data_IF_763579637426
#
_entry.id   IF_763579637426
#
_cell.length_a   1.000
_cell.length_b   1.000
_cell.length_c   1.000
_cell.angle_alpha   90.00
_cell.angle_beta   90.00
_cell.angle_gamma   90.00
#
_symmetry.space_group_name_H-M   'P 1'
#
loop_
_entity.id
_entity.type
_entity.pdbx_description
1 polymer ?
#
# COMPACT_ATOMS: atom_id res chain seq x y z
N UNK A 1 7.39 10.50 -7.53
CA UNK A 1 6.44 10.82 -7.20
C UNK A 1 5.33 9.55 -6.47
N UNK A 2 6.06 8.47 -6.77
CA UNK A 2 5.68 7.29 -7.01
C UNK A 2 5.38 6.69 -4.90
N UNK A 3 6.90 7.14 -4.49
CA UNK A 3 6.85 6.89 -2.83
C UNK A 3 6.12 8.05 -2.02
N UNK A 4 5.61 9.23 -2.82
CA UNK A 4 4.47 9.72 -2.07
C UNK A 4 2.92 9.16 -2.16
N UNK A 5 2.80 8.26 -3.31
CA UNK A 5 2.04 7.46 -3.49
C UNK A 5 1.83 6.38 -2.54
N UNK A 6 3.11 5.42 -2.07
CA UNK A 6 3.54 4.84 -0.82
C UNK A 6 3.42 5.02 0.36
N UNK A 7 3.59 6.28 0.75
CA UNK A 7 3.27 7.18 1.92
C UNK A 7 1.75 7.31 2.58
N UNK A 8 1.08 7.86 1.26
CA UNK A 8 -0.25 7.81 1.43
C UNK A 8 -1.15 6.81 1.98
N UNK A 9 -0.55 5.69 0.78
CA UNK A 9 -1.35 3.84 1.07
C UNK A 9 -0.59 3.52 2.51
N UNK A 10 0.40 3.77 3.02
CA UNK A 10 1.04 3.16 4.40
C UNK A 10 0.25 4.05 5.35
N UNK A 11 0.16 5.05 5.40
CA UNK A 11 -0.76 5.68 6.28
C UNK A 11 -2.17 5.55 6.21
N UNK A 12 -2.95 5.56 5.75
CA UNK A 12 -4.13 4.79 5.15
C UNK A 12 -4.12 3.61 5.98
N UNK A 13 -3.67 2.82 5.89
CA UNK A 13 -3.60 1.38 6.12
C UNK A 13 -3.91 1.34 7.81
N UNK A 14 -2.74 1.92 8.41
CA UNK A 14 -2.44 2.29 9.58
C UNK A 14 -3.33 3.25 10.67
N UNK A 15 -3.88 4.46 10.19
CA UNK A 15 -4.68 5.12 10.64
C UNK A 15 -6.77 4.26 10.16
N UNK A 16 -7.27 3.82 10.18
CA UNK A 16 -8.64 3.40 10.07
C UNK A 16 -9.52 4.63 10.66
N UNK A 17 -9.20 5.13 11.45
CA UNK A 17 -9.70 6.41 11.66
C UNK A 17 -10.02 7.72 10.82
N UNK A 18 -9.11 8.07 10.15
CA UNK A 18 -8.50 8.97 8.82
C UNK A 18 -8.99 8.11 7.77
N UNK A 19 -9.00 6.84 7.35
CA UNK A 19 -8.85 6.18 6.03
C UNK A 19 -9.75 6.84 5.00
N UNK A 20 -11.01 7.29 5.49
CA UNK A 20 -11.50 7.65 4.28
C UNK A 20 -11.31 9.31 3.68
N UNK A 21 -10.57 9.84 4.91
CA UNK A 21 -9.94 11.08 3.95
C UNK A 21 -8.78 10.79 3.26
N UNK A 22 -7.89 10.12 4.06
CA UNK A 22 -6.63 9.56 3.28
C UNK A 22 -6.70 8.68 1.91
N UNK A 23 -8.10 8.08 1.82
CA UNK A 23 -8.46 7.10 0.44
C UNK A 23 -9.02 8.38 -0.62
N UNK A 24 -9.67 9.96 -0.20
CA UNK A 24 -9.99 10.70 -0.94
C UNK A 24 -8.89 11.46 -1.45
N UNK A 25 -7.85 11.75 -0.37
CA UNK A 25 -6.67 12.44 -0.97
C UNK A 25 -5.76 11.29 -2.14
N UNK A 26 -6.15 10.24 -1.41
CA UNK A 26 -4.63 9.14 -2.08
C UNK A 26 -5.55 9.43 -3.63
N UNK A 27 -7.26 9.12 -4.19
CA UNK A 27 -7.90 8.95 -4.97
C UNK A 27 -7.33 10.25 -5.80
N UNK A 28 -7.24 11.54 -5.06
CA UNK A 28 -6.94 13.01 -6.38
C UNK A 28 -5.45 13.07 -6.21
N UNK A 29 -4.72 12.49 -5.45
CA UNK A 29 -3.22 12.27 -5.88
C UNK A 29 -3.15 11.66 -7.22
N UNK A 30 -3.39 10.09 -7.02
CA UNK A 30 -3.41 9.13 -8.20
C UNK A 30 -3.72 9.87 -9.83
N UNK A 31 -5.34 10.26 -9.48
CA UNK A 31 -5.22 10.92 -10.27
C UNK A 31 -5.21 12.46 -11.31
N UNK A 32 -4.47 12.96 -10.22
CA UNK A 32 -3.51 14.13 -10.90
C UNK A 32 -2.11 13.34 -11.55
N UNK A 33 -1.57 12.59 -11.14
CA UNK A 33 -0.56 11.65 -11.12
C UNK A 33 -0.33 11.45 -12.67
N UNK A 34 -1.58 10.39 -12.85
CA UNK A 34 -2.23 9.66 -14.21
C UNK A 34 -2.39 10.88 -15.58
N UNK A 35 -2.77 12.31 -14.80
CA UNK A 35 -2.73 13.17 -16.14
C UNK A 35 -1.54 13.90 -16.05
N UNK A 36 -0.52 14.01 -15.09
CA UNK A 36 0.87 14.55 -15.57
C UNK A 36 1.68 13.30 -16.18
N UNK A 37 1.23 11.82 -16.32
CA UNK A 37 2.04 11.14 -17.05
C UNK A 37 1.35 11.01 -18.55
N UNK A 38 0.17 11.11 -18.95
CA UNK A 38 -0.31 11.48 -19.97
C UNK A 38 0.06 12.42 -20.67
N UNK A 39 0.21 13.77 -19.81
CA UNK A 39 0.52 15.15 -20.43
C UNK A 39 2.20 14.65 -21.24
N UNK A 40 2.99 14.12 -19.92
CA UNK A 40 4.81 14.02 -20.02
C UNK A 40 4.16 13.58 -21.47
N UNK A 41 3.89 12.19 -22.02
CA UNK A 41 3.97 11.57 -23.30
C UNK A 41 3.64 12.42 -24.49
N UNK A 42 2.85 13.73 -24.51
CA UNK A 42 2.80 14.30 -25.66
C UNK A 42 3.80 15.23 -26.70
N UNK A 43 4.20 15.06 -27.86
CA UNK A 43 5.16 15.14 -28.63
C UNK A 43 5.81 16.22 -28.19
N UNK A 44 4.96 17.15 -27.75
CA UNK A 44 6.08 18.56 -27.02
C UNK A 44 6.85 18.48 -26.45
N UNK A 45 6.89 17.47 -25.42
CA UNK A 45 8.19 17.10 -24.54
C UNK A 45 8.99 16.17 -24.97
N UNK A 46 10.19 16.75 -25.28
CA UNK A 46 11.52 16.08 -26.05
C UNK A 46 12.22 15.46 -24.66
N UNK A 47 12.26 14.67 -24.98
CA UNK A 47 13.43 13.41 -23.93
C UNK A 47 14.62 13.64 -24.59
N UNK A 48 15.29 14.15 -24.17
CA UNK A 48 17.42 13.95 -24.30
C UNK A 48 17.48 12.50 -24.44
N UNK A 49 18.15 11.96 -25.14
CA UNK A 49 18.27 10.24 -24.69
C UNK A 49 19.78 10.44 -23.49
N UNK A 50 18.96 9.93 -22.13
CA UNK A 50 19.76 9.88 -21.36
C UNK A 50 21.25 8.79 -21.66
N UNK A 51 22.62 9.44 -21.83
CA UNK A 51 23.92 8.64 -22.48
C UNK A 51 23.73 7.92 -21.07
N UNK A 52 24.26 6.44 -21.21
CA UNK A 52 24.49 5.44 -20.71
C UNK A 52 25.19 5.48 -18.93
N UNK A 53 26.00 6.36 -19.22
CA UNK A 53 26.93 6.45 -17.62
C UNK A 53 26.53 7.79 -16.71
N UNK A 54 25.65 7.71 -15.57
CA UNK A 54 24.79 8.26 -15.16
C UNK A 54 25.44 9.19 -14.28
N UNK A 55 26.80 8.23 -13.46
CA UNK A 55 27.59 8.69 -12.47
C UNK A 55 28.30 9.88 -12.05
N UNK A 56 29.15 9.56 -13.54
CA UNK A 56 30.13 10.16 -13.81
C UNK A 56 29.75 11.33 -14.20
N UNK A 57 28.89 11.21 -15.84
CA UNK A 57 28.53 12.55 -16.32
C UNK A 57 27.63 13.88 -15.49
N UNK A 58 26.90 13.41 -14.47
CA UNK A 58 25.71 14.39 -14.01
C UNK A 58 26.62 15.19 -13.01
N UNK A 59 27.83 14.69 -12.03
CA UNK A 59 28.27 15.58 -11.25
C UNK A 59 29.86 15.83 -11.78
N UNK A 60 29.79 15.98 -12.67
CA UNK A 60 30.91 16.61 -13.41
C UNK A 60 30.55 17.82 -14.69
N UNK A 61 29.30 17.54 -15.39
CA UNK A 61 28.87 18.59 -15.92
C UNK A 61 28.33 20.13 -14.94
N UNK A 62 28.43 20.90 -15.46
CA UNK A 62 28.01 22.16 -14.86
C UNK A 62 25.71 22.00 -15.60
N UNK A 63 25.85 21.30 -16.28
CA UNK A 63 24.20 21.03 -16.58
C UNK A 63 23.43 20.72 -15.82
N UNK A 64 22.80 20.96 -14.98
CA UNK A 64 21.97 20.35 -13.98
C UNK A 64 21.17 19.51 -15.13
N UNK A 65 21.47 17.90 -15.20
CA UNK A 65 20.39 17.37 -16.30
C UNK A 65 18.95 16.87 -15.59
N UNK A 66 17.98 17.80 -15.83
CA UNK A 66 16.50 17.94 -15.36
C UNK A 66 15.93 16.50 -16.11
N UNK A 67 16.38 16.01 -17.29
CA UNK A 67 15.63 14.49 -17.51
C UNK A 67 16.16 13.91 -16.22
N UNK A 68 17.47 13.66 -15.75
CA UNK A 68 17.58 12.59 -14.50
C UNK A 68 16.45 12.68 -13.73
N UNK A 69 16.15 13.93 -13.09
CA UNK A 69 15.12 14.10 -12.16
C UNK A 69 13.96 13.67 -12.39
N UNK A 70 13.55 14.12 -13.60
CA UNK A 70 12.41 13.57 -14.38
C UNK A 70 12.16 12.29 -14.07
N UNK A 71 13.24 11.63 -14.47
CA UNK A 71 13.48 10.07 -14.79
C UNK A 71 12.78 9.68 -13.39
N UNK A 72 13.82 10.32 -12.27
CA UNK A 72 13.80 9.85 -10.93
C UNK A 72 12.18 9.87 -10.16
N UNK A 73 11.54 11.22 -10.29
CA UNK A 73 10.88 11.12 -10.36
C UNK A 73 9.24 10.17 -10.85
N UNK A 74 9.94 9.36 -11.70
CA UNK A 74 8.48 8.49 -12.25
C UNK A 74 7.70 8.89 -13.62
N UNK A 75 8.35 9.75 -14.35
CA UNK A 75 8.11 10.25 -15.84
C UNK A 75 9.40 9.63 -16.81
N UNK A 76 8.80 9.13 -17.60
CA UNK A 76 9.83 8.45 -19.35
C UNK A 76 8.60 8.55 -19.86
N UNK A 77 9.05 8.82 -21.20
CA UNK A 77 8.29 8.30 -22.51
C UNK A 77 8.45 6.68 -22.76
N UNK A 78 7.20 6.39 -23.22
CA UNK A 78 6.77 4.88 -23.85
C UNK A 78 6.61 4.30 -24.70
N UNK A 79 6.93 3.82 -25.74
CA UNK A 79 6.50 3.13 -26.73
C UNK A 79 4.96 2.61 -26.49
N UNK A 80 4.53 2.15 -25.57
CA UNK A 80 3.19 1.49 -25.37
C UNK A 80 3.05 2.22 -23.85
N UNK A 81 1.95 2.98 -23.78
CA UNK A 81 1.60 3.91 -22.53
C UNK A 81 0.51 2.66 -21.83
N UNK A 82 0.02 1.98 -22.58
CA UNK A 82 -0.88 1.11 -21.77
C UNK A 82 0.13 0.15 -20.53
N UNK A 83 1.13 -0.16 -20.98
CA UNK A 83 1.57 -0.83 -19.50
C UNK A 83 2.27 -0.37 -18.37
N UNK A 84 2.57 0.97 -18.95
CA UNK A 84 3.09 2.00 -18.15
C UNK A 84 1.89 2.72 -17.35
N UNK A 85 0.91 2.50 -17.30
CA UNK A 85 -0.42 3.24 -16.58
C UNK A 85 -1.30 2.41 -16.25
N UNK A 86 -1.39 0.62 -16.78
CA UNK A 86 -2.20 -0.46 -16.02
C UNK A 86 -2.55 -0.30 -14.29
N UNK A 87 -1.08 -0.45 -14.03
CA UNK A 87 -1.48 -0.16 -12.13
C UNK A 87 -2.11 0.63 -11.76
N UNK A 88 -1.70 2.00 -12.16
CA UNK A 88 -2.44 3.09 -12.20
C UNK A 88 -4.17 2.75 -12.00
N UNK A 89 -4.73 3.22 -13.35
CA UNK A 89 -5.67 2.59 -13.81
C UNK A 89 -6.23 1.61 -12.89
N UNK A 90 -5.90 0.25 -13.38
CA UNK A 90 -6.59 -0.42 -11.74
C UNK A 90 -6.44 0.06 -10.90
N UNK A 91 -5.73 0.33 -9.83
CA UNK A 91 -6.10 1.04 -8.73
C UNK A 91 -6.87 2.15 -8.95
N UNK A 92 -7.15 3.08 -9.64
CA UNK A 92 -8.16 3.82 -9.62
C UNK A 92 -9.95 3.28 -9.94
N UNK A 93 -9.47 2.71 -10.65
CA UNK A 93 -11.13 1.73 -11.01
C UNK A 93 -11.41 1.26 -9.74
N UNK A 94 -10.40 -0.12 -8.89
CA UNK A 94 -10.56 -0.12 -7.68
C UNK A 94 -11.20 0.69 -6.51
N UNK A 95 -10.38 1.93 -6.47
CA UNK A 95 -11.32 2.84 -5.40
C UNK A 95 -12.66 3.39 -5.94
N UNK A 96 -12.66 3.42 -7.32
CA UNK A 96 -14.12 3.73 -8.15
C UNK A 96 -14.99 2.42 -7.47
N UNK A 97 -14.80 1.40 -7.70
CA UNK A 97 -15.81 0.44 -7.61
C UNK A 97 -16.16 0.41 -5.46
N UNK A 98 -14.79 0.76 -4.92
CA UNK A 98 -15.39 0.88 -3.49
C UNK A 98 -16.24 1.43 -3.08
N UNK A 99 -16.07 2.84 -3.67
CA UNK A 99 -16.53 4.16 -3.48
C UNK A 99 -17.99 3.44 -4.12
N UNK A 100 -18.45 3.09 -4.98
CA UNK A 100 -19.86 2.86 -5.96
C UNK A 100 -20.63 1.83 -4.79
N UNK A 101 -19.79 0.83 -4.07
CA UNK A 101 -20.43 -0.47 -3.49
C UNK A 101 -20.59 0.38 -2.04
N UNK A 102 -20.05 1.08 -1.55
CA UNK A 102 -20.43 1.68 -0.32
C UNK A 102 -21.48 2.53 -0.51
N UNK A 103 -21.79 3.45 -1.58
CA UNK A 103 -22.49 4.13 -2.01
C UNK A 103 -24.13 3.62 -2.01
N UNK A 104 -23.74 2.79 -2.85
CA UNK A 104 -24.87 1.85 -3.34
C UNK A 104 -25.49 1.11 -1.97
N UNK A 105 -24.75 0.55 -1.30
CA UNK A 105 -25.17 -0.15 0.18
C UNK A 105 -25.58 0.65 0.87
N UNK A 106 -25.16 2.18 1.11
CA UNK A 106 -25.65 3.12 1.67
C UNK A 106 -27.34 3.80 0.82
N UNK A 107 -27.15 3.69 0.39
CA UNK A 107 -28.41 4.35 -0.44
C UNK A 107 -29.91 3.25 -0.10
N UNK A 108 -28.94 1.84 -0.69
CA UNK A 108 -30.34 0.61 -0.76
C UNK A 108 -30.69 0.64 1.10
N UNK A 109 -29.85 0.67 2.19
CA UNK A 109 -30.26 1.05 3.71
C UNK A 109 -31.15 2.25 3.82
N UNK A 110 -31.28 3.21 3.03
CA UNK A 110 -31.81 5.01 3.52
C UNK A 110 -33.07 4.39 2.71
N UNK A 111 -33.02 3.41 1.54
CA UNK A 111 -34.65 3.54 1.14
C UNK A 111 -35.27 2.24 1.85
N UNK A 112 -34.74 1.24 2.57
CA UNK A 112 -35.34 -0.24 3.43
C UNK A 112 -35.85 0.53 4.43
N UNK A 113 -35.30 1.54 5.65
CA UNK A 113 -34.87 2.06 6.23
C UNK A 113 -34.39 1.36 7.82
N UNK A 114 -33.53 0.59 7.03
CA UNK A 114 -32.75 -0.84 7.35
C UNK A 114 -30.94 0.17 8.41
N UNK A 115 -31.17 -0.38 9.59
CA UNK A 115 -29.92 0.70 10.75
C UNK A 115 -28.46 -0.13 9.88
N UNK A 116 -27.41 0.70 10.08
CA UNK A 116 -25.79 0.16 9.73
C UNK A 116 -26.04 -1.49 10.90
N UNK A 117 -25.36 -2.22 10.09
CA UNK A 117 -24.81 -3.43 10.80
C UNK A 117 -24.20 -3.05 11.88
N UNK A 118 -23.56 -3.59 12.77
CA UNK A 118 -22.30 -3.74 13.50
C UNK A 118 -21.36 -3.90 12.30
N UNK A 119 -19.72 -3.50 12.74
CA UNK A 119 -18.54 -3.15 11.35
C UNK A 119 -18.46 -4.99 11.76
N UNK A 120 -18.18 -5.31 10.64
CA UNK A 120 -17.35 -6.58 10.41
C UNK A 120 -17.90 -7.45 10.01
N UNK A 121 -19.86 -8.07 9.88
CA UNK A 121 -20.64 -8.92 10.25
C UNK A 121 -21.20 -8.60 8.53
N UNK A 122 -20.68 -9.81 7.97
CA UNK A 122 -21.40 -9.81 6.25
C UNK A 122 -22.60 -10.54 6.22
N UNK A 123 -23.18 -11.21 7.24
CA UNK A 123 -23.90 -12.43 7.48
C UNK A 123 -24.67 -11.94 8.47
N UNK A 124 -26.20 -11.02 8.99
CA UNK A 124 -26.36 -11.09 10.00
C UNK A 124 -27.37 -12.10 10.78
N UNK A 125 -27.66 -12.75 9.90
CA UNK A 125 -28.75 -14.34 9.84
C UNK A 125 -27.66 -15.23 10.44
N UNK A 126 -26.08 -15.19 10.70
CA UNK A 126 -25.27 -16.81 10.85
C UNK A 126 -25.21 -16.06 12.61
N UNK A 127 -25.91 -17.14 13.68
CA UNK A 127 -26.21 -17.03 14.96
C UNK A 127 -24.73 -17.75 15.37
N UNK A 128 -24.16 -16.90 16.23
CA UNK A 128 -22.69 -17.52 16.56
C UNK A 128 -23.10 -18.86 17.83
N UNK A 129 -23.94 -19.10 18.21
CA UNK A 129 -24.80 -20.28 19.07
C UNK A 129 -24.91 -21.82 18.26
N UNK A 130 -24.97 -21.36 17.04
CA UNK A 130 -25.40 -22.75 16.12
C UNK A 130 -24.39 -22.79 14.87
N UNK A 131 -23.36 -22.67 15.20
CA UNK A 131 -22.30 -22.94 14.06
C UNK A 131 -21.63 -24.04 13.76
N UNK A 132 -22.00 -24.95 14.26
CA UNK A 132 -22.00 -26.42 14.47
C UNK A 132 -23.02 -27.69 13.60
N UNK A 133 -24.51 -26.81 13.62
CA UNK A 133 -25.59 -27.05 12.67
C UNK A 133 -25.41 -28.05 11.83
N UNK A 134 -24.62 -27.00 11.55
CA UNK A 134 -24.11 -27.56 9.39
C UNK A 134 -22.65 -26.78 8.88
N UNK A 135 -22.06 -27.66 7.86
CA UNK A 135 -20.99 -26.66 7.23
C UNK A 135 -21.09 -25.87 6.54
N UNK A 136 -21.90 -25.51 6.02
CA UNK A 136 -22.50 -23.80 5.28
C UNK A 136 -22.25 -22.66 6.63
N UNK A 137 -23.04 -23.46 7.75
CA UNK A 137 -23.40 -22.30 8.89
C UNK A 137 -22.04 -22.21 9.57
N UNK A 138 -21.01 -23.02 9.64
CA UNK A 138 -19.72 -22.96 10.11
C UNK A 138 -18.85 -22.08 8.71
N UNK A 139 -19.16 -22.24 7.67
CA UNK A 139 -18.08 -21.25 6.86
C UNK A 139 -18.95 -19.74 6.96
N UNK A 140 -20.13 -19.67 7.09
CA UNK A 140 -20.64 -17.99 7.82
C UNK A 140 -20.24 -17.82 8.48
N UNK A 141 -20.04 -18.33 9.64
CA UNK A 141 -19.68 -18.21 10.89
C UNK A 141 -18.06 -17.71 10.85
N UNK A 142 -16.84 -18.47 10.20
CA UNK A 142 -15.63 -17.79 9.74
C UNK A 142 -15.62 -16.47 9.05
N UNK A 143 -16.60 -16.39 8.23
CA UNK A 143 -16.23 -15.26 7.53
C UNK A 143 -16.56 -14.28 8.26
N UNK A 144 -16.94 -14.26 9.10
CA UNK A 144 -17.95 -13.48 10.24
C UNK A 144 -16.91 -12.87 11.41
N UNK A 145 -16.04 -14.00 11.68
CA UNK A 145 -15.72 -13.82 13.19
C UNK A 145 -14.33 -15.05 13.18
N UNK A 146 -13.88 -15.30 12.09
CA UNK A 146 -12.38 -15.74 11.60
C UNK A 146 -11.23 -15.04 12.04
N UNK A 147 -11.14 -13.83 11.29
CA UNK A 147 -10.11 -12.90 11.71
C UNK A 147 -10.55 -12.12 13.21
N UNK A 148 -12.17 -12.00 13.45
CA UNK A 148 -11.93 -11.55 15.23
C UNK A 148 -11.19 -12.67 16.02
N UNK A 149 -11.40 -13.96 15.75
CA UNK A 149 -11.07 -15.11 16.48
C UNK A 149 -9.17 -15.31 16.32
N UNK A 150 -8.95 -15.59 15.19
CA UNK A 150 -7.61 -15.81 15.05
C UNK A 150 -6.65 -14.75 14.14
N UNK A 151 -7.01 -13.57 14.34
CA UNK A 151 -6.37 -12.48 13.46
C UNK A 151 -4.81 -12.64 13.44
N UNK A 152 -4.49 -12.53 14.78
CA UNK A 152 -3.23 -12.41 15.61
C UNK A 152 -2.59 -13.58 15.23
N UNK A 153 -3.20 -14.97 15.31
CA UNK A 153 -2.19 -16.50 14.47
C UNK A 153 -2.09 -15.87 13.36
N UNK A 154 -3.09 -15.29 12.49
CA UNK A 154 -2.59 -15.33 11.02
C UNK A 154 -1.88 -14.03 10.36
N UNK A 155 -1.85 -13.13 11.60
CA UNK A 155 -0.73 -12.27 11.28
C UNK A 155 0.76 -12.57 11.38
N UNK A 156 1.13 -13.22 12.19
CA UNK A 156 1.97 -13.87 12.77
C UNK A 156 2.42 -15.25 11.69
N UNK A 157 1.63 -16.20 11.18
CA UNK A 157 2.06 -16.90 9.96
C UNK A 157 2.36 -16.13 9.28
N UNK A 158 1.56 -14.85 8.57
CA UNK A 158 1.91 -14.14 7.49
C UNK A 158 3.27 -13.33 7.98
N UNK A 159 3.62 -13.00 8.91
CA UNK A 159 5.25 -12.58 9.16
C UNK A 159 6.26 -13.68 8.76
N UNK A 160 5.58 -14.47 9.52
CA UNK A 160 6.96 -15.93 9.03
C UNK A 160 7.31 -16.30 7.20
N UNK A 161 5.63 -16.02 6.83
CA UNK A 161 6.27 -16.21 5.43
C UNK A 161 6.80 -15.29 5.05
N UNK A 162 6.86 -13.91 5.16
CA UNK A 162 7.35 -12.73 4.30
C UNK A 162 8.76 -13.05 4.93
N UNK A 163 9.14 -12.84 6.21
CA UNK A 163 10.66 -13.26 6.66
C UNK A 163 11.34 -14.21 5.64
N UNK A 164 10.31 -15.55 5.62
CA UNK A 164 11.19 -17.04 4.82
C UNK A 164 11.04 -16.24 3.28
N UNK A 165 10.70 -15.25 2.68
CA UNK A 165 10.80 -15.30 1.75
C UNK A 165 11.78 -14.19 0.92
N UNK A 166 11.93 -13.13 1.85
CA UNK A 166 12.91 -11.89 1.81
C UNK A 166 14.10 -12.55 2.46
N UNK A 167 14.28 -13.55 3.34
CA UNK A 167 16.31 -13.97 3.89
C UNK A 167 16.63 -12.82 3.85
N UNK A 168 16.38 -11.54 4.40
CA UNK A 168 17.19 -10.46 4.42
C UNK A 168 17.05 -10.08 5.96
N UNK A 169 17.94 -8.81 6.27
CA UNK A 169 18.07 -7.75 7.18
C UNK A 169 17.02 -7.84 7.90
N UNK A 170 16.01 -7.33 7.06
CA UNK A 170 14.32 -6.65 7.40
C UNK A 170 13.79 -7.96 7.94
N UNK A 171 13.81 -8.93 7.36
CA UNK A 171 13.26 -10.13 7.36
C UNK A 171 13.77 -10.97 9.34
N UNK A 172 15.22 -10.70 9.43
CA UNK A 172 15.84 -11.04 11.14
C UNK A 172 14.65 -10.02 11.72
N UNK A 173 14.53 -8.73 11.12
CA UNK A 173 13.76 -7.93 12.45
C UNK A 173 12.25 -7.83 12.44
N UNK A 174 11.66 -8.60 11.49
CA UNK A 174 10.24 -9.16 11.39
C UNK A 174 10.25 -10.43 12.39
N UNK A 175 11.22 -11.53 11.78
CA UNK A 175 11.39 -12.46 12.89
C UNK A 175 11.66 -12.03 14.62
N UNK A 176 12.52 -10.90 15.06
CA UNK A 176 12.68 -10.50 16.58
C UNK A 176 11.02 -9.99 16.83
N UNK A 177 10.13 -8.91 15.84
CA UNK A 177 8.74 -8.87 16.56
C UNK A 177 7.66 -10.17 16.77
N UNK A 178 8.06 -10.82 15.78
CA UNK A 178 7.48 -12.46 15.70
C UNK A 178 7.49 -12.61 17.11
N UNK A 179 8.56 -13.07 17.62
CA UNK A 179 9.59 -13.40 18.78
C UNK A 179 8.85 -12.84 19.76
N UNK A 180 8.91 -11.54 19.67
CA UNK A 180 7.64 -10.70 21.19
C UNK A 180 6.78 -10.84 21.03
N UNK A 181 5.64 -10.78 19.78
CA UNK A 181 4.40 -11.32 20.05
C UNK A 181 4.30 -12.77 20.94
N UNK A 182 4.87 -13.66 20.14
CA UNK A 182 4.68 -14.71 20.64
C UNK A 182 5.16 -14.95 22.14
N UNK A 183 5.76 -14.31 22.89
CA UNK A 183 6.26 -14.19 24.51
C UNK A 183 5.16 -13.17 25.07
N UNK A 184 4.40 -12.28 24.42
CA UNK A 184 4.09 -11.57 25.19
C UNK A 184 2.29 -12.19 25.38
N UNK A 185 1.20 -11.97 26.33
CA UNK A 185 0.46 -11.64 26.39
C UNK A 185 -0.57 -11.15 25.36
N UNK A 186 -1.83 -11.82 25.21
CA UNK A 186 -2.67 -11.10 24.15
C UNK A 186 -3.02 -9.46 24.59
N UNK A 187 -3.29 -9.49 25.74
CA UNK A 187 -2.99 -8.37 26.14
C UNK A 187 -2.18 -6.90 25.71
N UNK A 188 -0.71 -7.64 26.05
CA UNK A 188 0.44 -6.89 25.56
C UNK A 188 0.62 -6.42 24.04
N UNK A 189 0.55 -7.82 23.67
CA UNK A 189 0.25 -7.93 22.32
C UNK A 189 -1.07 -6.53 21.87
N UNK A 190 -1.95 -6.62 22.08
CA UNK A 190 -2.64 -5.19 21.64
C UNK A 190 -2.64 -4.38 21.68
N UNK A 191 -1.40 -3.37 23.05
CA UNK A 191 -0.93 -2.32 23.08
C UNK A 191 0.29 -2.10 22.47
N UNK A 192 1.40 -3.35 21.95
CA UNK A 192 2.88 -3.49 21.26
C UNK A 192 1.59 -3.10 19.92
N UNK A 193 1.02 -3.79 18.77
CA UNK A 193 0.39 -3.49 17.62
C UNK A 193 0.39 -2.55 17.34
N UNK A 194 0.19 -0.91 17.57
CA UNK A 194 -0.32 0.15 17.01
C UNK A 194 1.45 0.65 16.65
N UNK A 195 2.25 0.31 18.08
CA UNK A 195 3.67 0.90 17.58
C UNK A 195 4.38 -0.62 16.02
N UNK A 196 4.01 -1.46 15.80
CA UNK A 196 4.16 -2.34 15.12
C UNK A 196 3.60 -1.68 13.88
N UNK A 197 2.25 -1.48 13.57
CA UNK A 197 1.81 -0.65 12.12
C UNK A 197 2.94 0.03 12.58
N UNK A 198 3.03 1.00 13.12
CA UNK A 198 3.46 2.36 12.65
C UNK A 198 5.26 1.87 12.46
N UNK A 199 5.56 1.06 12.64
CA UNK A 199 7.07 0.41 12.67
C UNK A 199 7.10 0.03 11.12
N UNK A 200 5.92 -0.79 10.55
CA UNK A 200 5.19 -0.96 9.14
C UNK A 200 5.53 0.08 8.04
N UNK A 201 4.43 0.99 8.40
CA UNK A 201 4.35 2.09 7.73
C UNK A 201 5.77 2.74 7.19
N UNK A 202 6.48 3.46 8.25
CA UNK A 202 8.31 4.02 7.92
C UNK A 202 8.99 3.08 7.16
N UNK A 203 8.89 1.54 7.76
CA UNK A 203 9.91 0.55 7.23
C UNK A 203 9.24 0.53 5.41
N UNK A 204 8.19 0.41 5.32
CA UNK A 204 7.81 0.43 3.83
C UNK A 204 8.15 1.44 2.59
N UNK A 205 7.95 3.06 2.95
CA UNK A 205 8.29 3.87 1.98
C UNK A 205 10.03 3.72 2.46
N UNK A 206 10.52 3.59 3.81
CA UNK A 206 11.97 3.04 3.24
C UNK A 206 12.18 2.54 2.53
N UNK A 207 12.19 1.29 2.66
CA UNK A 207 12.35 0.15 1.32
C UNK A 207 12.26 0.43 0.07
N UNK A 208 10.94 1.54 -0.14
CA UNK A 208 10.65 1.94 -1.47
C UNK A 208 11.76 2.96 -1.70
N UNK A 209 11.99 3.90 -0.54
CA UNK A 209 13.40 4.66 -0.84
C UNK A 209 14.82 3.76 -1.40
N UNK A 210 14.79 3.29 -0.77
CA UNK A 210 16.14 2.58 -0.77
C UNK A 210 16.29 2.15 -2.13
N UNK A 211 15.07 1.50 -2.49
CA UNK A 211 15.20 0.29 -3.34
C UNK A 211 15.19 1.62 -5.31
N UNK A 212 14.86 2.67 -4.58
CA UNK A 212 15.09 3.83 -5.70
C UNK A 212 16.29 4.36 -5.68
N UNK A 213 16.49 4.60 -4.74
CA UNK A 213 17.64 5.28 -4.59
C UNK A 213 17.73 7.06 -4.18
N UNK A 214 18.74 6.92 -4.53
CA UNK A 214 18.99 8.70 -4.13
C UNK A 214 18.74 9.57 -5.37
N UNK A 215 18.19 11.22 -5.38
CA UNK A 215 18.01 11.50 -6.55
C UNK A 215 19.52 12.16 -7.00
N UNK A 216 19.39 11.56 -8.29
CA UNK A 216 20.66 11.76 -8.86
C UNK A 216 21.82 13.05 -8.58
N UNK A 217 20.53 14.55 -8.13
CA UNK A 217 21.19 15.63 -8.18
C UNK A 217 21.87 15.43 -6.97
N UNK A 218 22.21 14.14 -6.24
CA UNK A 218 23.15 14.87 -4.73
C UNK A 218 24.76 14.43 -5.16
N UNK A 219 24.49 13.50 -6.14
CA UNK A 219 26.08 13.52 -6.29
C UNK A 219 26.71 12.66 -5.56
N UNK A 220 26.30 12.47 -4.24
CA UNK A 220 26.99 11.08 -3.43
C UNK A 220 26.48 9.76 -3.61
N UNK A 221 27.35 9.22 -4.21
CA UNK A 221 27.83 7.66 -4.65
C UNK A 221 27.38 7.09 -3.09
N UNK A 222 26.77 6.59 -3.29
CA UNK A 222 25.94 5.18 -2.28
C UNK A 222 26.93 4.17 -2.17
N UNK A 223 28.66 4.69 -1.17
CA UNK A 223 29.60 3.45 -1.34
C UNK A 223 28.61 2.25 -0.45
N UNK A 224 27.87 1.07 -1.08
CA UNK A 224 27.35 0.03 -0.13
C UNK A 224 27.90 -1.15 -1.79
N UNK A 225 29.21 -1.01 -1.81
CA UNK A 225 29.13 -2.52 -2.63
C UNK A 225 30.47 -2.66 -1.91
#
# INVERSE_FOLDING_TARGET
>A
LNLAVMILISLALCLPAISSLLALLLCFFVSVFVILRMLYQMHFVVERELVVDPEHLICNSSEFNFDAIVHWFGFRKVSVIGDYLQGLIAMLVALALQAIVIYRQRNKRMLLGISTPPRGIIFPEADPKHWDASLLDMIKFFFNYGFYKFGLELSMTMMVVVAWVRMDLLGTLLLIWLLLFSLSSRVACRRLWPLFLLYLAVLFPLQYALYVGLPPSLCIGMHFH
#
